data_IF_842224605057
#
_entry.id   IF_842224605057
#
_cell.length_a   1.000
_cell.length_b   1.000
_cell.length_c   1.000
_cell.angle_alpha   90.00
_cell.angle_beta   90.00
_cell.angle_gamma   90.00
#
_symmetry.space_group_name_H-M   'P 1'
#
loop_
_entity.id
_entity.type
_entity.pdbx_description
1 polymer ?
#
# COMPACT_ATOMS: atom_id res chain seq x y z
N UNK A 1 -56.91 -11.10 20.29
CA UNK A 1 -55.53 -10.33 20.17
C UNK A 1 -54.88 -10.41 18.72
N UNK A 2 -54.48 -9.51 18.66
CA UNK A 2 -53.85 -10.14 17.01
C UNK A 2 -52.40 -10.36 17.13
N UNK A 3 -52.23 -11.64 16.96
CA UNK A 3 -50.54 -12.59 16.75
C UNK A 3 -50.18 -11.70 16.11
N UNK A 4 -49.12 -10.82 16.04
CA UNK A 4 -48.37 -10.38 14.91
C UNK A 4 -47.21 -11.54 14.82
N UNK A 5 -47.12 -12.14 13.93
CA UNK A 5 -45.91 -13.24 13.61
C UNK A 5 -45.32 -13.14 12.14
N UNK A 6 -44.43 -12.12 12.21
CA UNK A 6 -43.76 -11.84 10.98
C UNK A 6 -42.72 -13.27 10.31
N UNK A 7 -43.31 -13.29 8.96
CA UNK A 7 -42.20 -14.62 8.52
C UNK A 7 -40.76 -13.46 8.30
N UNK A 8 -39.75 -14.23 8.68
CA UNK A 8 -38.80 -13.37 8.08
C UNK A 8 -38.38 -14.73 7.50
N UNK A 9 -38.13 -14.61 5.84
CA UNK A 9 -37.31 -15.20 5.08
C UNK A 9 -35.83 -15.36 5.81
N UNK A 10 -35.50 -16.41 5.82
CA UNK A 10 -33.84 -16.78 6.36
C UNK A 10 -33.15 -16.52 4.71
N UNK A 11 -32.60 -15.20 4.63
CA UNK A 11 -31.25 -15.23 3.64
C UNK A 11 -30.75 -16.49 3.95
N UNK A 12 -30.80 -17.50 2.48
CA UNK A 12 -29.87 -18.14 2.34
C UNK A 12 -28.49 -17.98 2.18
N UNK A 13 -27.41 -18.39 3.71
CA UNK A 13 -26.35 -18.24 3.42
C UNK A 13 -25.63 -18.31 1.72
N UNK A 14 -24.92 -17.65 1.05
CA UNK A 14 -24.56 -18.07 -0.21
C UNK A 14 -23.23 -18.62 0.50
N UNK A 15 -22.75 -20.30 0.02
CA UNK A 15 -21.94 -20.82 -0.29
C UNK A 15 -20.91 -20.23 -1.21
N UNK A 16 -19.89 -19.86 -0.28
CA UNK A 16 -18.45 -19.62 -0.47
C UNK A 16 -18.01 -20.66 -1.32
N UNK A 17 -17.27 -20.19 -2.71
CA UNK A 17 -16.38 -21.20 -3.68
C UNK A 17 -15.31 -21.27 -2.80
N UNK A 18 -14.72 -22.50 -3.17
CA UNK A 18 -13.49 -23.11 -2.73
C UNK A 18 -12.29 -22.42 -2.82
N UNK A 19 -11.57 -21.86 -1.44
CA UNK A 19 -10.51 -21.18 -2.18
C UNK A 19 -9.71 -21.97 -2.86
N UNK A 20 -9.49 -21.88 -4.01
CA UNK A 20 -8.79 -22.67 -4.71
C UNK A 20 -6.96 -22.00 -4.45
N UNK A 21 -6.46 -22.85 -3.34
CA UNK A 21 -4.89 -22.74 -2.73
C UNK A 21 -4.08 -23.01 -3.79
N UNK A 22 -3.79 -22.52 -4.82
CA UNK A 22 -2.72 -22.57 -6.26
C UNK A 22 -2.75 -21.56 -6.89
N UNK A 23 -0.85 -20.64 -6.19
CA UNK A 23 -0.14 -20.09 -7.38
C UNK A 23 -0.65 -18.73 -7.45
N UNK A 24 -0.21 -17.60 -6.37
CA UNK A 24 0.27 -16.58 -6.40
C UNK A 24 0.72 -16.09 -8.62
N UNK A 25 0.42 -15.57 -9.11
CA UNK A 25 1.14 -15.32 -9.92
C UNK A 25 2.00 -14.32 -10.01
N UNK A 26 3.12 -13.76 -10.60
CA UNK A 26 4.29 -12.71 -10.38
C UNK A 26 3.20 -11.76 -10.90
N UNK A 27 2.99 -10.67 -9.72
CA UNK A 27 2.41 -9.11 -9.57
C UNK A 27 3.54 -8.51 -10.97
N UNK A 28 3.16 -8.73 -12.43
CA UNK A 28 3.53 -7.78 -12.87
C UNK A 28 2.73 -6.35 -12.90
N UNK A 29 3.56 -5.75 -11.90
CA UNK A 29 3.13 -4.03 -11.45
C UNK A 29 3.93 -3.81 -10.53
N UNK A 30 5.47 -3.48 -10.84
CA UNK A 30 5.50 -2.15 -11.21
C UNK A 30 4.70 -1.35 -11.29
N UNK A 31 4.02 -1.55 -10.10
CA UNK A 31 3.86 -0.02 -9.37
C UNK A 31 5.20 0.57 -9.01
N UNK A 32 5.88 0.90 -9.57
CA UNK A 32 6.35 2.26 -9.11
C UNK A 32 5.10 2.92 -8.56
N UNK A 33 4.77 2.77 -7.31
CA UNK A 33 3.99 4.00 -6.50
C UNK A 33 5.41 4.85 -6.52
N UNK A 34 5.28 5.72 -7.71
CA UNK A 34 5.67 7.13 -7.76
C UNK A 34 4.62 7.21 -6.89
N UNK A 35 4.31 6.94 -5.38
CA UNK A 35 4.14 8.39 -4.51
C UNK A 35 4.45 9.43 -4.40
N UNK A 36 4.55 10.26 -5.55
CA UNK A 36 4.42 11.37 -5.66
C UNK A 36 3.54 12.13 -4.49
N UNK A 37 4.02 11.87 -3.56
CA UNK A 37 2.96 13.13 -2.45
C UNK A 37 3.16 14.08 -2.86
N UNK A 38 1.82 14.55 -4.00
CA UNK A 38 1.28 15.62 -4.70
C UNK A 38 1.37 16.64 -3.28
N UNK A 39 2.04 17.18 -3.03
CA UNK A 39 1.86 18.43 -1.91
C UNK A 39 1.11 19.30 -3.18
N UNK A 40 -0.17 19.12 -2.84
CA UNK A 40 -1.36 19.86 -2.95
C UNK A 40 -1.32 21.04 -2.23
N UNK A 41 -0.38 21.70 -2.46
CA UNK A 41 -0.64 23.15 -1.56
C UNK A 41 -2.01 23.55 -2.22
N UNK A 42 -2.88 23.97 -1.29
CA UNK A 42 -3.79 24.68 -1.98
C UNK A 42 -3.92 26.42 -2.17
N UNK A 43 -3.51 26.04 -3.61
CA UNK A 43 -3.67 27.73 -3.86
C UNK A 43 -5.39 28.40 -4.24
N UNK A 44 -5.63 28.60 -3.04
CA UNK A 44 -7.43 29.07 -3.08
C UNK A 44 -7.20 30.17 -2.69
N UNK A 45 -6.65 31.59 -3.09
CA UNK A 45 -7.40 32.40 -3.21
C UNK A 45 -7.15 33.41 -1.88
N UNK A 46 -5.40 34.34 -1.59
CA UNK A 46 -5.42 34.67 -0.51
C UNK A 46 -4.05 35.99 -1.00
N UNK A 47 -5.13 36.98 -1.36
CA UNK A 47 -3.89 37.90 -1.50
C UNK A 47 -3.39 38.70 0.10
N UNK A 48 -2.42 38.50 0.08
CA UNK A 48 -1.60 37.99 1.55
C UNK A 48 -0.41 37.67 1.54
N UNK A 49 0.65 38.47 1.84
CA UNK A 49 2.30 38.34 1.72
C UNK A 49 2.43 37.47 3.50
N UNK A 50 1.69 36.00 3.44
CA UNK A 50 2.01 35.51 4.26
C UNK A 50 3.72 34.85 3.73
N UNK A 51 4.12 34.08 5.27
CA UNK A 51 5.64 33.45 4.81
C UNK A 51 5.17 32.37 4.21
N UNK A 52 5.60 31.94 3.03
CA UNK A 52 5.83 30.60 1.80
C UNK A 52 5.77 29.58 3.26
N UNK A 53 4.50 28.67 2.90
CA UNK A 53 4.62 27.28 3.65
C UNK A 53 5.70 26.67 3.92
N UNK A 54 6.72 26.37 3.08
CA UNK A 54 7.75 25.72 2.88
C UNK A 54 8.54 26.13 3.68
N UNK A 55 9.02 27.56 3.68
CA UNK A 55 9.96 28.43 4.61
C UNK A 55 9.34 27.52 6.36
N UNK A 56 8.49 27.57 6.89
CA UNK A 56 8.34 27.19 8.52
C UNK A 56 9.26 25.67 8.58
N UNK A 57 10.04 26.16 10.06
CA UNK A 57 10.66 24.90 10.66
C UNK A 57 10.25 23.33 10.55
N UNK A 58 8.91 23.25 10.66
CA UNK A 58 8.00 22.50 10.66
C UNK A 58 8.01 21.40 9.11
N UNK A 59 8.21 22.51 7.88
CA UNK A 59 7.75 22.10 6.89
C UNK A 59 9.55 21.56 6.54
N UNK A 60 10.35 22.25 6.45
CA UNK A 60 11.72 21.97 6.15
C UNK A 60 12.35 20.40 6.88
N UNK A 61 11.89 20.45 8.14
CA UNK A 61 11.95 18.95 9.11
C UNK A 61 11.03 18.07 8.42
N UNK A 62 9.84 18.05 7.77
CA UNK A 62 9.08 17.63 6.84
C UNK A 62 9.37 17.05 5.85
N UNK A 63 10.15 17.70 5.18
CA UNK A 63 11.04 17.81 3.63
C UNK A 63 12.14 16.78 3.74
N UNK A 64 12.89 17.42 5.03
CA UNK A 64 13.99 16.36 5.49
C UNK A 64 13.95 15.04 5.90
N UNK A 65 12.35 14.52 6.24
CA UNK A 65 12.15 13.30 7.15
C UNK A 65 11.72 12.53 5.88
N UNK A 66 10.93 12.93 4.81
CA UNK A 66 10.30 12.92 3.50
C UNK A 66 11.65 11.70 2.52
N UNK A 67 12.84 12.97 2.28
CA UNK A 67 14.03 12.84 1.85
C UNK A 67 14.66 11.37 2.51
N UNK A 68 14.69 11.46 3.54
CA UNK A 68 15.52 10.72 4.58
C UNK A 68 14.58 8.81 4.10
N UNK A 69 13.32 8.93 4.22
CA UNK A 69 12.40 7.69 4.01
C UNK A 69 12.76 7.28 2.53
N UNK A 70 12.40 8.24 1.28
CA UNK A 70 13.35 7.95 -0.28
C UNK A 70 14.78 6.92 -0.42
N UNK A 71 15.22 7.39 0.79
CA UNK A 71 16.42 6.88 0.58
C UNK A 71 16.38 5.48 1.61
N UNK A 72 15.77 5.35 2.06
CA UNK A 72 15.70 4.18 3.22
C UNK A 72 14.92 3.04 2.59
N UNK A 73 13.87 3.68 1.50
CA UNK A 73 13.14 2.87 0.96
C UNK A 73 13.88 2.11 -0.60
N UNK A 74 14.89 2.95 -1.00
CA UNK A 74 15.36 2.64 -1.82
C UNK A 74 16.47 1.50 -1.50
N UNK A 75 16.79 1.35 -0.28
CA UNK A 75 17.98 0.23 0.42
C UNK A 75 17.31 -0.77 0.61
N UNK A 76 16.18 -0.76 0.86
CA UNK A 76 15.25 -2.03 1.04
C UNK A 76 14.75 -2.94 0.16
N UNK A 77 14.36 -2.15 -1.09
CA UNK A 77 14.04 -2.61 -2.23
C UNK A 77 15.42 -3.48 -2.75
N UNK A 78 16.66 -2.85 -2.68
CA UNK A 78 18.06 -3.60 -3.34
C UNK A 78 17.88 -4.81 -2.23
N UNK A 79 18.04 -4.90 -0.91
CA UNK A 79 17.59 -5.45 -0.20
C UNK A 79 17.17 -7.06 -0.75
N UNK A 80 16.10 -6.70 -1.03
CA UNK A 80 15.14 -7.36 -1.08
C UNK A 80 15.24 -8.18 -2.33
N UNK A 81 15.71 -7.55 -3.66
CA UNK A 81 16.15 -7.88 -5.09
C UNK A 81 18.04 -8.53 -4.97
N UNK A 82 17.98 -8.74 -3.78
CA UNK A 82 19.14 -9.22 -3.49
C UNK A 82 18.52 -10.79 -2.55
N UNK A 83 17.47 -10.76 -2.19
CA UNK A 83 17.22 -11.86 -1.14
C UNK A 83 16.11 -12.94 -2.18
N UNK A 84 15.45 -12.27 -3.31
CA UNK A 84 14.86 -13.01 -3.84
C UNK A 84 15.25 -14.37 -4.69
N UNK A 85 16.83 -13.71 -5.30
CA UNK A 85 17.27 -15.12 -5.90
C UNK A 85 17.51 -15.93 -5.32
N UNK A 86 18.16 -15.40 -3.92
CA UNK A 86 18.98 -16.78 -2.99
C UNK A 86 17.71 -17.75 -2.76
N UNK A 87 16.70 -17.10 -1.95
CA UNK A 87 15.59 -17.63 -2.04
C UNK A 87 15.47 -19.05 -2.88
N UNK A 88 14.77 -18.11 -4.30
CA UNK A 88 14.43 -19.55 -5.28
C UNK A 88 15.84 -20.20 -5.38
N UNK A 89 16.56 -19.96 -5.29
CA UNK A 89 17.93 -21.28 -5.72
C UNK A 89 17.41 -22.30 -4.23
N UNK A 90 17.68 -21.78 -3.03
CA UNK A 90 17.49 -22.71 -1.89
C UNK A 90 15.91 -23.65 -2.33
N UNK A 91 15.40 -23.20 -2.82
CA UNK A 91 13.71 -23.68 -3.04
C UNK A 91 13.98 -24.84 -4.16
N UNK A 92 14.76 -24.31 -5.56
CA UNK A 92 14.94 -25.27 -6.39
C UNK A 92 16.09 -26.20 -6.07
N UNK A 93 16.87 -26.32 -4.83
CA UNK A 93 17.53 -27.33 -4.90
C UNK A 93 16.61 -28.03 -3.48
N UNK A 94 16.08 -27.59 -2.72
CA UNK A 94 15.02 -28.62 -2.08
C UNK A 94 13.74 -29.15 -2.97
N UNK A 95 13.68 -28.88 -4.01
CA UNK A 95 12.57 -29.54 -4.58
C UNK A 95 13.14 -30.44 -5.86
N UNK A 96 13.97 -30.73 -5.58
CA UNK A 96 14.95 -31.95 -6.11
C UNK A 96 15.60 -33.03 -5.54
N UNK A 97 15.36 -32.89 -4.19
CA UNK A 97 15.45 -34.08 -3.59
C UNK A 97 14.22 -34.85 -3.25
#
# INVERSE_FOLDING_TARGET
GRKDSEDTPHLRRPETPPLEEGEIPPTQSEQEEENVVELVTTTGDREGVGPDPFTSESAQILIGEIMGCTLQLEIIKQNINDVIPKNKNIIDVLGRV
#
